data_IF_950449473772
#
_entry.id   IF_950449473772
#
_cell.length_a   1.000
_cell.length_b   1.000
_cell.length_c   1.000
_cell.angle_alpha   90.00
_cell.angle_beta   90.00
_cell.angle_gamma   90.00
#
_symmetry.space_group_name_H-M   'P 1'
#
loop_
_entity.id
_entity.type
_entity.pdbx_description
1 polymer ?
#
# COMPACT_ATOMS: atom_id res chain seq x y z
N UNK A 1 -12.30 12.49 2.15
CA UNK A 1 -12.69 13.03 3.67
C UNK A 1 -12.19 12.78 4.32
N UNK A 2 -11.87 13.75 5.69
CA UNK A 2 -11.31 13.72 7.13
C UNK A 2 -12.50 14.09 8.15
N UNK A 3 -13.14 13.26 8.46
CA UNK A 3 -14.39 13.90 9.47
C UNK A 3 -13.60 14.30 10.84
N UNK A 4 -13.86 15.28 11.39
CA UNK A 4 -13.65 15.87 12.38
C UNK A 4 -14.38 16.04 13.64
N UNK A 5 -13.99 15.40 15.23
CA UNK A 5 -14.84 15.51 15.97
C UNK A 5 -14.89 15.99 17.19
N UNK A 6 -13.18 17.22 17.39
CA UNK A 6 -13.05 17.48 18.22
C UNK A 6 -13.13 18.90 17.70
N UNK A 7 -13.07 20.13 18.21
CA UNK A 7 -12.65 21.35 17.62
C UNK A 7 -11.20 21.81 17.25
N UNK A 8 -10.43 21.17 18.23
CA UNK A 8 -8.78 21.49 17.84
C UNK A 8 -8.33 20.84 17.21
N UNK A 9 -8.93 19.37 16.48
CA UNK A 9 -8.33 18.97 15.60
C UNK A 9 -8.81 20.28 14.20
N UNK A 10 -9.67 20.66 14.06
CA UNK A 10 -10.03 21.71 12.75
C UNK A 10 -9.16 22.11 12.92
N UNK A 11 -8.49 23.10 13.11
CA UNK A 11 -6.95 23.99 12.93
C UNK A 11 -5.48 22.92 12.77
N UNK A 12 -5.65 21.62 13.57
CA UNK A 12 -4.20 20.75 13.36
C UNK A 12 -4.36 20.05 11.84
N UNK A 13 -5.75 19.55 11.47
CA UNK A 13 -5.70 18.90 10.40
C UNK A 13 -5.32 19.80 9.04
N UNK A 14 -6.37 21.22 9.56
CA UNK A 14 -6.26 21.88 8.36
C UNK A 14 -4.92 22.53 7.85
N UNK A 15 -4.11 22.91 8.76
CA UNK A 15 -2.90 23.37 8.64
C UNK A 15 -1.50 22.00 7.88
N UNK A 16 -2.03 20.98 8.65
CA UNK A 16 -1.24 19.66 7.80
C UNK A 16 -1.92 19.31 6.18
N UNK A 17 -3.28 19.78 6.14
CA UNK A 17 -3.44 19.00 4.39
C UNK A 17 -3.59 20.23 3.60
N UNK A 18 -3.02 21.96 4.21
CA UNK A 18 -2.91 23.38 3.52
C UNK A 18 -1.02 22.39 3.74
N UNK A 19 -0.30 22.53 4.40
CA UNK A 19 1.11 22.07 3.77
C UNK A 19 1.04 20.47 2.52
N UNK A 20 -0.01 19.73 3.08
CA UNK A 20 0.00 18.93 2.15
C UNK A 20 0.23 19.38 0.24
N UNK A 21 -1.18 20.62 0.49
CA UNK A 21 -1.48 21.27 -0.84
C UNK A 21 -0.14 22.30 -1.64
N UNK A 22 0.13 22.79 -0.65
CA UNK A 22 1.47 23.63 -0.99
C UNK A 22 2.62 23.02 -1.40
N UNK A 23 3.08 21.90 -0.71
CA UNK A 23 3.90 20.87 -1.58
C UNK A 23 3.70 20.03 -2.80
N UNK A 24 2.54 19.64 -3.04
CA UNK A 24 2.31 19.47 -4.18
C UNK A 24 1.96 20.40 -5.42
N UNK A 25 1.90 22.12 -5.04
CA UNK A 25 2.20 22.65 -5.62
C UNK A 25 1.80 22.70 -7.00
N UNK A 26 1.88 22.91 -8.35
CA UNK A 26 1.40 22.53 -9.53
C UNK A 26 0.40 21.22 -10.20
N UNK A 27 1.24 20.07 -9.44
CA UNK A 27 0.81 19.08 -9.12
C UNK A 27 -0.40 18.25 -8.50
N UNK A 28 -1.09 19.59 -7.81
CA UNK A 28 -2.41 19.34 -6.64
C UNK A 28 -3.48 19.29 -7.92
N UNK A 29 -4.24 18.45 -7.76
CA UNK A 29 -5.47 17.72 -8.49
C UNK A 29 -6.41 19.00 -8.02
N UNK A 30 -6.53 19.53 -6.61
CA UNK A 30 -7.43 20.15 -6.56
C UNK A 30 -6.99 21.03 -5.26
N UNK A 31 -7.49 22.20 -4.52
CA UNK A 31 -6.89 22.60 -3.43
C UNK A 31 -8.34 22.08 -2.12
N UNK A 32 -7.61 21.82 -1.19
CA UNK A 32 -8.45 20.82 -0.14
C UNK A 32 -9.36 22.33 0.64
N UNK A 33 -10.08 21.84 1.05
CA UNK A 33 -11.43 22.54 1.59
C UNK A 33 -11.67 22.30 3.06
N UNK A 34 -12.67 22.68 3.72
CA UNK A 34 -13.56 22.55 5.25
C UNK A 34 -14.86 22.49 4.74
N UNK A 35 -15.71 21.75 5.21
CA UNK A 35 -16.85 20.76 5.13
C UNK A 35 -17.54 21.24 6.16
N UNK A 36 -18.32 22.16 6.55
CA UNK A 36 -19.62 22.05 7.69
C UNK A 36 -20.27 20.68 8.05
N UNK A 37 -20.43 20.42 9.54
CA UNK A 37 -21.42 19.33 9.72
C UNK A 37 -22.36 18.95 8.79
N UNK A 38 -23.35 19.85 8.24
CA UNK A 38 -24.60 20.05 7.34
C UNK A 38 -23.73 19.15 5.97
N UNK A 39 -23.05 20.04 5.58
CA UNK A 39 -22.61 19.85 4.17
C UNK A 39 -21.83 18.43 4.54
N UNK A 40 -21.01 17.92 4.98
CA UNK A 40 -20.15 16.72 5.39
C UNK A 40 -21.21 15.59 5.19
N UNK A 41 -22.33 15.54 6.04
CA UNK A 41 -23.51 14.87 6.04
C UNK A 41 -24.75 14.67 4.93
N UNK A 42 -24.56 15.77 3.77
CA UNK A 42 -25.20 16.05 3.19
C UNK A 42 -24.53 14.81 1.84
N UNK A 43 -22.68 14.88 1.75
CA UNK A 43 -22.57 14.51 0.93
C UNK A 43 -21.83 13.15 1.66
N UNK A 44 -21.86 12.53 2.99
CA UNK A 44 -21.63 11.18 3.52
C UNK A 44 -23.07 10.98 4.42
N UNK A 45 -24.06 10.66 4.36
CA UNK A 45 -25.00 10.38 4.73
C UNK A 45 -25.11 9.19 5.83
N UNK A 46 -24.31 8.56 5.82
CA UNK A 46 -23.78 7.42 6.72
C UNK A 46 -22.96 7.74 7.59
N UNK A 47 -22.33 8.90 7.52
CA UNK A 47 -21.41 9.19 8.66
C UNK A 47 -22.10 9.13 10.07
N UNK A 48 -20.99 8.63 11.12
CA UNK A 48 -22.09 9.21 12.60
C UNK A 48 -22.01 10.92 12.88
N UNK A 49 -23.27 11.27 13.05
CA UNK A 49 -23.44 12.46 13.11
C UNK A 49 -22.92 12.89 14.77
N UNK A 50 -22.95 11.97 15.27
CA UNK A 50 -22.65 12.95 16.81
C UNK A 50 -21.24 13.32 17.06
N UNK A 51 -21.54 14.85 17.65
CA UNK A 51 -19.80 14.67 17.95
C UNK A 51 -19.26 15.27 16.57
N UNK A 52 -19.67 15.66 15.74
CA UNK A 52 -19.17 15.17 13.98
C UNK A 52 -19.28 17.45 14.49
N UNK A 53 -17.98 17.75 13.84
CA UNK A 53 -17.88 19.38 13.98
C UNK A 53 -18.01 20.04 12.82
N UNK A 54 -17.07 18.82 11.69
CA UNK A 54 -17.06 19.08 10.23
C UNK A 54 -16.27 18.24 9.58
N UNK A 55 -15.56 18.03 8.27
CA UNK A 55 -15.01 17.17 7.63
C UNK A 55 -13.75 18.39 7.17
N UNK A 56 -12.40 17.94 6.14
CA UNK A 56 -11.61 18.29 5.67
C UNK A 56 -11.19 17.43 4.65
N UNK A 57 -11.43 17.90 3.51
CA UNK A 57 -11.84 17.76 2.25
C UNK A 57 -10.01 17.98 1.78
N UNK A 58 -9.90 16.66 0.78
CA UNK A 58 -8.46 16.97 0.07
C UNK A 58 -8.35 16.07 -1.19
N UNK A 59 -7.57 16.16 -1.73
CA UNK A 59 -7.53 15.20 -3.07
C UNK A 59 -6.59 14.20 -3.68
N UNK A 60 -6.52 13.06 -3.61
CA UNK A 60 -5.41 12.62 -3.96
C UNK A 60 -5.29 11.46 -5.19
N UNK A 61 -4.95 10.79 -5.99
CA UNK A 61 -4.73 9.87 -7.17
C UNK A 61 -5.15 8.53 -6.55
N UNK A 62 -6.08 8.03 -6.86
CA UNK A 62 -6.70 6.19 -7.04
C UNK A 62 -6.27 5.82 -8.07
N UNK A 63 -5.66 4.24 -8.78
CA UNK A 63 -5.34 4.00 -9.53
C UNK A 63 -5.71 2.05 -9.21
N UNK A 64 -6.27 1.53 -10.51
CA UNK A 64 -5.73 0.22 -10.43
C UNK A 64 -4.33 -0.44 -10.54
N UNK A 65 -3.72 -0.83 -9.29
CA UNK A 65 -2.45 -0.94 -8.97
C UNK A 65 -2.54 -2.03 -9.99
N UNK A 66 -2.63 -3.55 -10.57
CA UNK A 66 -2.67 -4.14 -11.51
C UNK A 66 -2.39 -4.01 -12.42
N UNK A 67 -3.60 -2.67 -13.17
CA UNK A 67 -3.51 -1.94 -14.50
C UNK A 67 -2.22 -1.30 -14.65
N UNK A 68 -1.91 -0.81 -13.47
CA UNK A 68 -0.58 0.09 -13.48
C UNK A 68 0.49 -0.72 -13.69
N UNK A 69 0.61 -1.13 -12.78
CA UNK A 69 1.96 -2.31 -13.10
C UNK A 69 2.09 -3.07 -14.71
N UNK A 70 0.89 -4.00 -15.03
CA UNK A 70 1.00 -3.77 -16.35
C UNK A 70 1.48 -2.99 -17.44
N UNK A 71 0.61 -2.18 -17.02
CA UNK A 71 0.88 -0.61 -18.28
C UNK A 71 2.57 -0.26 -17.86
N UNK A 72 2.77 -0.52 -16.99
CA UNK A 72 4.49 0.06 -16.55
C UNK A 72 5.14 -1.21 -17.38
N UNK A 73 4.88 -2.47 -16.91
CA UNK A 73 5.84 -3.64 -17.90
C UNK A 73 5.61 -3.45 -19.48
N UNK A 74 4.47 -2.85 -19.75
CA UNK A 74 4.45 -2.83 -21.25
C UNK A 74 5.16 -1.96 -21.89
N UNK A 75 5.41 -0.45 -21.27
CA UNK A 75 5.52 0.41 -21.27
C UNK A 75 7.98 0.17 -21.38
N UNK A 76 7.95 -0.31 -20.32
CA UNK A 76 9.66 -1.25 -20.45
C UNK A 76 9.74 -2.05 -21.40
N UNK A 77 9.01 -2.81 -22.08
CA UNK A 77 8.49 -3.76 -23.77
C UNK A 77 8.63 -2.65 -24.73
N UNK A 78 8.34 -1.52 -24.84
CA UNK A 78 8.01 -0.76 -26.02
C UNK A 78 9.41 0.22 -26.12
N UNK A 79 9.97 0.49 -25.06
CA UNK A 79 11.32 0.97 -25.20
C UNK A 79 12.21 0.09 -25.27
N UNK A 80 11.86 -1.05 -25.64
CA UNK A 80 12.65 -2.15 -25.90
C UNK A 80 13.54 -3.23 -24.64
N UNK A 81 13.00 -2.91 -23.70
CA UNK A 81 13.16 -4.22 -22.90
C UNK A 81 12.66 -5.55 -22.93
N UNK A 82 13.37 -6.56 -23.06
CA UNK A 82 13.03 -7.98 -22.75
C UNK A 82 11.99 -8.10 -21.10
N UNK A 83 10.92 -8.30 -21.40
CA UNK A 83 10.18 -8.32 -20.41
C UNK A 83 9.21 -9.99 -19.78
N UNK A 84 9.60 -11.04 -19.20
CA UNK A 84 9.40 -12.76 -19.05
C UNK A 84 8.78 -12.27 -17.82
N UNK A 85 7.24 -12.78 -17.69
CA UNK A 85 7.01 -13.80 -16.23
C UNK A 85 7.75 -14.78 -15.87
N UNK A 86 6.89 -15.74 -15.37
CA UNK A 86 6.95 -16.52 -14.66
C UNK A 86 8.37 -17.44 -14.88
N UNK A 87 9.39 -16.31 -14.96
CA UNK A 87 11.26 -16.58 -14.69
C UNK A 87 11.31 -16.39 -13.35
N UNK A 88 12.22 -17.06 -12.66
CA UNK A 88 12.72 -16.85 -11.74
C UNK A 88 13.76 -16.67 -11.46
N UNK A 89 14.48 -16.22 -10.55
CA UNK A 89 16.10 -15.64 -10.57
C UNK A 89 16.98 -16.56 -9.48
N UNK A 90 17.17 -17.90 -9.86
CA UNK A 90 17.48 -19.23 -8.96
C UNK A 90 18.90 -19.19 -8.36
N UNK A 91 20.12 -18.37 -8.96
CA UNK A 91 21.25 -18.11 -8.38
C UNK A 91 21.95 -16.65 -8.96
N UNK A 92 22.94 -15.98 -8.55
CA UNK A 92 23.38 -15.22 -8.94
C UNK A 92 24.89 -15.66 -9.51
N UNK A 93 25.47 -15.50 -11.14
CA UNK A 93 26.75 -15.93 -11.13
C UNK A 93 27.98 -14.84 -11.10
N UNK A 94 28.97 -15.46 -10.36
CA UNK A 94 29.79 -14.53 -10.39
C UNK A 94 31.12 -14.53 -11.01
N UNK A 95 32.12 -13.53 -11.27
CA UNK A 95 33.28 -13.85 -12.28
C UNK A 95 34.70 -14.89 -10.98
N UNK A 96 34.44 -16.25 -11.53
CA UNK A 96 35.58 -16.34 -10.49
C UNK A 96 37.23 -16.06 -9.96
N UNK A 97 37.88 -15.18 -10.78
CA UNK A 97 39.19 -14.79 -10.21
C UNK A 97 38.66 -13.05 -9.55
N UNK A 98 37.93 -12.61 -10.44
CA UNK A 98 37.21 -10.90 -9.49
C UNK A 98 35.98 -11.46 -8.34
N UNK A 99 34.89 -12.41 -8.72
CA UNK A 99 34.37 -12.43 -7.56
C UNK A 99 33.17 -11.39 -7.52
N UNK A 100 33.08 -10.46 -8.82
CA UNK A 100 32.57 -10.12 -9.45
C UNK A 100 31.26 -10.46 -10.02
N UNK A 101 30.10 -9.92 -9.60
CA UNK A 101 28.47 -10.61 -10.64
C UNK A 101 28.95 -10.09 -11.94
N UNK A 102 28.47 -10.91 -12.45
CA UNK A 102 28.51 -11.31 -13.92
C UNK A 102 26.78 -11.47 -14.90
N UNK A 103 25.71 -12.02 -13.85
CA UNK A 103 25.36 -12.60 -14.71
C UNK A 103 24.10 -13.06 -13.40
N UNK A 104 23.23 -14.07 -14.09
CA UNK A 104 22.37 -14.67 -13.12
C UNK A 104 22.11 -16.15 -13.97
N UNK A 105 21.51 -16.99 -13.24
CA UNK A 105 20.78 -18.05 -13.70
C UNK A 105 19.32 -17.95 -13.53
N UNK A 106 18.49 -18.26 -14.78
CA UNK A 106 17.05 -18.12 -14.71
C UNK A 106 16.43 -19.36 -14.53
N UNK A 107 15.06 -19.23 -14.11
CA UNK A 107 14.59 -20.57 -14.52
C UNK A 107 13.11 -20.25 -15.04
N UNK A 108 12.58 -20.70 -16.26
CA UNK A 108 10.98 -20.73 -16.52
C UNK A 108 10.30 -21.78 -14.77
N UNK A 109 9.37 -21.47 -14.32
CA UNK A 109 8.48 -22.02 -13.76
C UNK A 109 7.01 -22.30 -14.26
N UNK A 110 7.38 -22.65 -15.18
CA UNK A 110 6.63 -23.90 -16.42
C UNK A 110 6.83 -24.43 -16.75
N UNK A 111 7.84 -24.81 -17.33
CA UNK A 111 9.02 -25.83 -18.01
C UNK A 111 9.84 -26.30 -17.33
N UNK A 112 10.53 -25.90 -16.31
CA UNK A 112 11.84 -26.02 -15.47
C UNK A 112 12.86 -26.02 -15.74
N UNK A 113 13.04 -25.29 -17.52
CA UNK A 113 13.93 -24.96 -18.25
C UNK A 113 14.72 -24.49 -16.92
N UNK A 114 16.14 -24.15 -17.74
CA UNK A 114 16.93 -23.24 -16.56
C UNK A 114 18.29 -22.95 -17.70
N UNK A 115 18.21 -21.60 -17.42
CA UNK A 115 19.54 -20.68 -18.94
C UNK A 115 20.25 -20.04 -17.43
N UNK A 116 21.45 -19.08 -18.30
CA UNK A 116 22.32 -18.64 -17.76
C UNK A 116 22.22 -17.41 -18.93
N UNK A 117 22.10 -15.98 -18.08
CA UNK A 117 22.15 -14.55 -18.80
C UNK A 117 23.06 -13.99 -18.47
N UNK A 118 23.93 -13.24 -18.86
CA UNK A 118 24.95 -12.55 -18.62
C UNK A 118 24.31 -10.63 -18.26
N UNK A 119 24.91 -10.43 -17.57
CA UNK A 119 24.60 -8.76 -17.37
C UNK A 119 25.62 -7.82 -16.91
N UNK A 120 25.76 -6.80 -17.10
CA UNK A 120 26.78 -6.31 -16.58
C UNK A 120 26.35 -5.44 -15.15
N UNK A 121 25.04 -4.86 -15.16
CA UNK A 121 24.85 -4.41 -13.61
C UNK A 121 23.84 -5.42 -13.40
N UNK A 122 23.50 -5.94 -12.17
CA UNK A 122 21.82 -6.44 -11.44
C UNK A 122 20.79 -5.41 -10.62
N UNK A 123 20.27 -5.56 -11.21
CA UNK A 123 19.10 -4.26 -10.46
C UNK A 123 18.06 -5.13 -9.63
N UNK A 124 18.61 -5.34 -8.08
CA UNK A 124 17.45 -6.27 -7.12
C UNK A 124 16.21 -5.23 -6.91
N UNK A 125 15.16 -5.52 -7.30
CA UNK A 125 14.11 -4.85 -7.11
C UNK A 125 12.72 -5.98 -6.97
N UNK A 126 13.09 -6.74 -6.33
CA UNK A 126 12.18 -8.03 -6.22
C UNK A 126 10.91 -7.99 -4.44
N UNK A 127 10.95 -6.28 -4.09
CA UNK A 127 9.99 -6.26 -3.28
C UNK A 127 10.23 -7.10 -2.10
N UNK A 128 9.39 -7.82 -1.55
CA UNK A 128 9.50 -8.40 0.43
C UNK A 128 10.56 -9.64 -0.70
N UNK A 129 10.82 -9.63 -1.29
CA UNK A 129 11.86 -11.08 -1.92
C UNK A 129 13.55 -10.48 -1.65
N UNK A 130 13.48 -9.10 -1.56
CA UNK A 130 14.65 -8.27 -1.86
C UNK A 130 16.07 -9.29 -0.88
N UNK A 131 15.91 -9.44 0.11
CA UNK A 131 17.24 -10.18 1.11
C UNK A 131 16.95 -11.62 0.50
N UNK A 132 16.27 -12.47 -0.21
CA UNK A 132 16.71 -13.29 -0.16
C UNK A 132 18.03 -13.65 -1.63
N UNK A 133 17.65 -12.23 -2.62
CA UNK A 133 18.62 -12.20 -3.45
C UNK A 133 19.71 -11.64 -3.40
N UNK A 134 19.57 -10.55 -2.37
CA UNK A 134 21.32 -9.86 -2.23
C UNK A 134 21.79 -11.13 -1.10
N UNK A 135 21.25 -11.68 -0.28
CA UNK A 135 21.60 -13.38 0.12
C UNK A 135 22.54 -14.36 -0.95
N UNK A 136 21.87 -14.43 -2.05
CA UNK A 136 22.43 -15.09 -3.04
C UNK A 136 23.82 -14.61 -3.76
N UNK A 137 24.01 -13.27 -3.70
CA UNK A 137 25.43 -12.40 -3.81
C UNK A 137 26.06 -12.96 -2.84
N UNK A 138 25.82 -12.48 -1.17
CA UNK A 138 26.18 -12.86 -0.50
C UNK A 138 25.44 -13.23 1.12
N UNK A 139 25.85 -14.34 1.40
CA UNK A 139 24.92 -15.08 2.64
C UNK A 139 25.16 -14.61 3.79
N UNK A 140 26.26 -13.51 4.06
CA UNK A 140 26.40 -13.06 5.24
C UNK A 140 25.91 -11.25 5.30
N UNK A 141 24.89 -10.94 3.81
CA UNK A 141 24.25 -10.06 4.28
C UNK A 141 23.36 -10.20 4.96
N UNK A 142 23.16 -8.82 5.74
CA UNK A 142 21.92 -8.51 6.61
C UNK A 142 20.84 -7.95 6.14
N UNK A 143 19.82 -8.90 6.38
CA UNK A 143 18.20 -8.29 5.93
C UNK A 143 18.37 -7.17 6.11
N UNK A 144 17.78 -6.45 5.40
CA UNK A 144 17.03 -5.04 5.36
C UNK A 144 15.63 -5.09 5.36
N UNK A 145 14.83 -5.93 5.03
CA UNK A 145 13.54 -6.13 4.51
C UNK A 145 12.83 -6.40 5.60
N UNK A 146 11.64 -5.76 6.39
CA UNK A 146 10.87 -6.14 7.32
C UNK A 146 9.21 -6.04 6.38
N UNK A 147 8.79 -7.81 5.94
CA UNK A 147 7.94 -7.80 5.35
C UNK A 147 6.43 -7.36 6.15
N UNK A 148 5.04 -6.75 5.93
CA UNK A 148 4.25 -6.53 6.91
C UNK A 148 3.07 -6.75 5.41
N UNK A 149 2.03 -7.48 6.38
CA UNK A 149 0.88 -7.71 5.43
C UNK A 149 -0.30 -7.04 5.60
N UNK A 150 -0.78 -6.41 4.81
CA UNK A 150 -2.11 -5.72 4.66
C UNK A 150 -3.21 -6.33 3.72
N UNK A 151 -4.06 -6.03 4.67
CA UNK A 151 -5.33 -5.96 4.47
C UNK A 151 -6.64 -5.32 3.80
N UNK A 152 -7.01 -5.52 2.62
CA UNK A 152 -8.21 -4.68 2.18
C UNK A 152 -9.46 -5.59 2.04
N UNK A 153 -10.55 -5.60 2.19
CA UNK A 153 -11.94 -6.00 1.68
C UNK A 153 -12.95 -5.36 0.94
N UNK A 154 -13.74 -5.88 -0.22
CA UNK A 154 -14.65 -5.09 -0.97
C UNK A 154 -16.31 -5.46 -0.37
N UNK A 155 -16.56 -4.26 -0.08
CA UNK A 155 -18.36 -4.03 0.44
C UNK A 155 -18.88 -3.14 -0.77
N UNK A 156 -20.31 -3.68 -0.73
CA UNK A 156 -21.43 -2.84 -1.47
C UNK A 156 -20.55 -1.73 -2.08
N UNK A 157 -21.36 -1.24 -3.04
CA UNK A 157 -20.50 0.23 -2.76
C UNK A 157 -22.11 1.30 -2.32
N UNK A 158 -23.07 0.58 -2.24
CA UNK A 158 -24.12 1.96 -1.20
C UNK A 158 -23.08 2.00 0.26
N UNK A 159 -22.58 1.49 0.33
CA UNK A 159 -21.28 2.18 1.77
C UNK A 159 -20.84 3.11 1.74
N UNK A 160 -20.41 3.76 0.69
CA UNK A 160 -19.75 5.07 0.35
C UNK A 160 -20.32 5.78 -1.07
N UNK A 161 -20.49 7.04 -0.89
CA UNK A 161 -20.86 8.21 -1.66
C UNK A 161 -19.66 7.63 -3.14
N UNK A 162 -20.18 7.70 -4.28
CA UNK A 162 -19.04 7.85 -5.42
C UNK A 162 -18.56 8.15 -5.64
N UNK A 163 -18.51 9.54 -5.15
CA UNK A 163 -17.29 11.00 -5.90
C UNK A 163 -16.59 11.20 -4.23
N UNK A 164 -16.59 10.47 -3.13
CA UNK A 164 -15.87 10.72 -1.80
C UNK A 164 -15.89 9.57 -0.84
N UNK A 165 -14.18 9.44 -0.36
CA UNK A 165 -13.84 8.54 0.24
C UNK A 165 -13.30 8.65 1.64
N UNK A 166 -13.74 8.05 2.79
CA UNK A 166 -13.21 8.43 3.87
C UNK A 166 -11.69 8.32 4.37
N UNK A 167 -11.21 8.98 4.98
CA UNK A 167 -10.10 8.86 5.69
C UNK A 167 -10.12 8.81 7.09
N UNK A 168 -10.29 7.98 7.76
CA UNK A 168 -9.79 7.87 9.26
C UNK A 168 -7.95 8.07 9.47
N UNK A 169 -7.38 8.93 10.00
CA UNK A 169 -6.44 9.34 10.46
C UNK A 169 -6.06 8.51 12.16
N UNK A 170 -6.67 8.12 12.46
CA UNK A 170 -6.88 7.69 14.07
C UNK A 170 -7.30 6.50 14.48
N UNK A 171 -7.59 5.49 13.91
CA UNK A 171 -7.88 3.80 14.29
C UNK A 171 -7.60 3.98 15.81
N UNK A 172 -8.61 2.87 16.31
CA UNK A 172 -8.04 2.36 17.62
C UNK A 172 -6.65 2.19 18.00
N UNK A 173 -6.02 1.72 17.28
CA UNK A 173 -4.40 1.10 17.22
C UNK A 173 -3.60 2.47 16.42
N UNK A 174 -4.10 3.33 16.28
CA UNK A 174 -2.96 4.37 15.48
C UNK A 174 -3.04 4.35 14.33
N UNK A 175 -3.37 3.78 13.46
CA UNK A 175 -3.15 2.93 12.21
C UNK A 175 -4.32 4.30 11.61
N UNK A 176 -4.06 3.84 9.71
CA UNK A 176 -5.05 5.07 9.55
C UNK A 176 -6.21 3.62 8.11
N UNK A 177 -7.22 3.99 7.98
CA UNK A 177 -7.80 3.49 7.65
C UNK A 177 -8.49 4.07 6.43
N UNK A 178 -8.67 3.77 5.41
CA UNK A 178 -9.06 4.41 3.93
C UNK A 178 -10.81 3.44 3.76
N UNK A 179 -11.36 4.07 3.33
CA UNK A 179 -12.86 3.80 2.72
C UNK A 179 -13.30 4.36 1.52
N UNK A 180 -12.82 3.99 0.51
CA UNK A 180 -12.89 4.60 -0.69
C UNK A 180 -14.37 3.86 -1.69
N UNK A 181 -14.45 4.93 -2.64
CA UNK A 181 -15.39 4.25 -3.74
C UNK A 181 -14.46 3.57 -4.94
N UNK A 182 -14.54 2.51 -5.25
CA UNK A 182 -14.24 1.78 -6.17
C UNK A 182 -14.91 1.46 -7.49
N UNK A 183 -15.16 2.02 -8.19
CA UNK A 183 -16.70 1.47 -9.49
C UNK A 183 -17.74 1.21 -8.71
N UNK A 184 -17.92 0.29 -8.90
CA UNK A 184 -20.14 0.02 -8.31
C UNK A 184 -19.34 -0.79 -6.78
N UNK A 185 -18.38 -0.38 -6.39
CA UNK A 185 -17.97 -1.57 -4.66
C UNK A 185 -17.45 0.07 -4.09
N UNK A 186 -17.13 -0.80 -2.93
CA UNK A 186 -16.11 0.15 -1.66
C UNK A 186 -15.37 -0.84 -1.30
N UNK A 187 -14.21 -0.19 -1.43
CA UNK A 187 -12.93 -0.41 -1.00
C UNK A 187 -12.71 -0.16 0.51
N UNK A 188 -12.41 -0.79 1.47
CA UNK A 188 -11.64 -0.88 3.14
C UNK A 188 -10.79 -1.73 3.27
N UNK A 189 -9.84 -0.71 4.28
CA UNK A 189 -8.40 -0.79 4.60
C UNK A 189 -7.55 -0.18 4.96
N UNK A 190 -6.19 -0.44 5.61
CA UNK A 190 -5.97 -1.68 5.88
C UNK A 190 -5.68 -1.98 7.12
N UNK A 191 -4.86 -3.17 7.29
CA UNK A 191 -4.05 -3.95 8.09
C UNK A 191 -2.53 -3.42 7.94
N UNK A 192 -1.72 -3.63 9.73
CA UNK A 192 -0.92 -3.74 8.90
C UNK A 192 -0.24 -4.84 10.12
N UNK A 193 0.47 -5.91 9.49
CA UNK A 193 1.03 -7.00 10.58
C UNK A 193 2.38 -7.56 9.82
N UNK A 194 3.46 -7.66 10.66
CA UNK A 194 4.79 -8.13 10.65
C UNK A 194 4.34 -9.51 9.51
N UNK A 195 4.75 -9.93 9.20
CA UNK A 195 4.90 -11.78 8.61
C UNK A 195 5.88 -12.47 7.76
N UNK A 196 5.84 -13.57 7.49
CA UNK A 196 6.74 -14.27 6.75
C UNK A 196 6.45 -14.21 5.18
N UNK A 197 7.58 -14.30 4.70
CA UNK A 197 7.73 -13.57 3.44
C UNK A 197 6.79 -14.97 2.39
N UNK A 198 5.71 -14.47 1.45
CA UNK A 198 5.09 -15.86 1.10
C UNK A 198 4.53 -15.75 -0.96
N UNK A 199 4.39 -15.97 -1.27
CA UNK A 199 4.00 -16.09 -2.88
C UNK A 199 2.28 -15.65 -2.94
N UNK A 200 1.46 -16.32 -1.81
CA UNK A 200 0.07 -16.37 -1.77
C UNK A 200 0.03 -16.03 -0.36
N UNK A 201 -0.14 -14.60 -0.33
CA UNK A 201 -0.37 -13.58 1.21
C UNK A 201 -2.50 -13.66 1.07
N UNK A 202 -2.42 -14.75 2.20
CA UNK A 202 -4.11 -14.62 2.54
C UNK A 202 -4.93 -13.82 3.63
N UNK A 203 -5.53 -13.26 3.55
CA UNK A 203 -6.10 -12.26 4.84
C UNK A 203 -6.61 -13.46 5.72
N UNK A 204 -6.29 -13.05 7.00
CA UNK A 204 -7.13 -13.87 8.42
C UNK A 204 -8.43 -13.02 8.53
N UNK A 205 -9.17 -14.19 8.77
CA UNK A 205 -10.91 -13.40 9.74
C UNK A 205 -10.67 -12.60 10.47
N UNK A 206 -9.43 -12.47 11.50
CA UNK A 206 -8.86 -11.21 12.36
C UNK A 206 -8.52 -9.90 11.43
N UNK A 207 -8.13 -10.19 10.18
CA UNK A 207 -7.82 -9.14 9.63
C UNK A 207 -9.10 -8.40 9.17
N UNK A 208 -10.09 -9.24 8.93
CA UNK A 208 -11.63 -9.08 8.16
C UNK A 208 -11.92 -8.17 9.49
N UNK A 209 -12.65 -8.66 10.40
CA UNK A 209 -13.30 -8.61 11.29
C UNK A 209 -12.23 -6.89 12.37
N UNK A 210 -11.30 -6.87 12.21
CA UNK A 210 -10.59 -5.59 12.53
C UNK A 210 -11.12 -4.27 11.75
N UNK A 211 -10.98 -4.86 10.43
CA UNK A 211 -11.39 -3.31 9.71
C UNK A 211 -13.09 -3.09 9.52
N UNK A 212 -13.81 -4.10 9.76
CA UNK A 212 -15.07 -4.30 9.97
C UNK A 212 -15.42 -3.11 10.94
N UNK A 213 -14.62 -3.64 11.92
CA UNK A 213 -14.78 -2.97 13.66
C UNK A 213 -14.60 -1.79 13.09
N UNK A 214 -13.41 -1.62 12.76
CA UNK A 214 -13.10 0.08 12.58
C UNK A 214 -13.95 0.78 11.54
N UNK A 215 -14.40 0.60 10.59
CA UNK A 215 -15.70 1.14 9.83
C UNK A 215 -16.42 1.59 10.84
N UNK A 216 -17.35 0.66 11.41
CA UNK A 216 -18.14 1.20 12.29
C UNK A 216 -18.25 1.77 13.25
N UNK A 217 -17.24 2.64 13.80
CA UNK A 217 -16.90 3.71 14.44
C UNK A 217 -17.23 4.65 13.93
N UNK A 218 -17.46 4.89 12.32
CA UNK A 218 -17.59 5.95 11.46
C UNK A 218 -18.58 5.94 11.02
N UNK A 219 -19.26 5.03 11.13
CA UNK A 219 -20.64 5.15 10.19
C UNK A 219 -21.37 4.93 11.83
N UNK A 220 -23.19 5.89 10.75
CA UNK A 220 -24.10 5.85 11.88
C UNK A 220 -24.33 4.34 12.26
N UNK A 221 -25.23 4.40 14.48
CA UNK A 221 -25.57 3.51 14.83
C UNK A 221 -26.18 2.36 14.10
N UNK A 222 -27.47 3.26 13.65
CA UNK A 222 -28.39 2.49 12.44
C UNK A 222 -27.64 1.83 11.51
N UNK A 223 -26.68 1.69 11.13
CA UNK A 223 -25.94 1.14 10.06
C UNK A 223 -24.98 -0.22 10.68
N UNK A 224 -25.48 -1.19 10.46
CA UNK A 224 -24.81 -2.72 10.65
C UNK A 224 -23.67 -3.08 9.53
N UNK A 225 -22.04 -2.79 9.25
CA UNK A 225 -21.46 -3.36 8.19
C UNK A 225 -21.16 -4.86 8.90
N UNK A 226 -21.92 -5.53 7.78
CA UNK A 226 -21.97 -7.11 8.35
C UNK A 226 -20.96 -7.64 8.05
N UNK A 227 -20.24 -9.16 8.81
CA UNK A 227 -19.12 -10.27 7.94
C UNK A 227 -19.68 -10.40 6.74
N UNK A 228 -20.91 -10.95 6.36
CA UNK A 228 -21.54 -11.11 5.25
C UNK A 228 -21.69 -10.15 3.98
N UNK A 229 -21.53 -8.96 4.59
CA UNK A 229 -21.45 -7.93 3.20
C UNK A 229 -20.10 -7.50 2.75
N UNK A 230 -18.95 -8.64 3.01
CA UNK A 230 -17.48 -8.20 2.37
C UNK A 230 -17.80 -9.64 1.11
N UNK A 231 -17.51 -8.98 0.33
CA UNK A 231 -17.77 -9.44 -1.26
C UNK A 231 -16.01 -9.93 -2.11
N UNK A 232 -15.06 -9.50 -0.96
CA UNK A 232 -13.78 -10.13 -1.47
C UNK A 232 -13.32 -9.67 -0.73
N UNK A 233 -11.91 -10.09 -0.04
CA UNK A 233 -10.56 -9.62 0.66
C UNK A 233 -9.24 -10.75 -0.15
N UNK A 234 -8.71 -9.38 0.37
CA UNK A 234 -6.74 -9.86 -0.35
C UNK A 234 -6.22 -9.30 0.41
N UNK A 235 -4.85 -9.72 0.34
CA UNK A 235 -3.83 -9.32 0.89
C UNK A 235 -2.61 -9.24 0.20
N UNK A 236 -1.56 -7.95 0.61
CA UNK A 236 -0.55 -7.69 0.29
C UNK A 236 1.26 -7.87 1.29
N UNK A 237 2.48 -8.29 0.86
CA UNK A 237 3.00 -7.80 1.56
C UNK A 237 4.17 -6.64 1.53
N UNK A 238 4.27 -5.59 1.87
CA UNK A 238 4.76 -4.43 1.96
C UNK A 238 6.13 -4.56 2.02
N UNK A 239 7.42 -4.18 1.25
CA UNK A 239 8.56 -4.59 1.47
C UNK A 239 9.60 -3.55 2.28
N UNK A 240 8.49 -3.47 3.52
CA UNK A 240 9.20 -2.09 4.31
C UNK A 240 10.69 -2.12 4.69
N UNK A 241 11.35 -1.16 4.38
CA UNK A 241 12.77 -1.51 4.55
C UNK A 241 13.70 -0.74 5.69
N UNK A 242 14.24 -1.46 6.68
CA UNK A 242 15.41 -0.60 7.56
C UNK A 242 15.98 0.03 6.79
N UNK A 243 16.75 1.64 7.45
CA UNK A 243 17.66 2.07 6.86
C UNK A 243 19.04 1.19 7.81
N UNK A 244 19.87 0.78 6.49
CA UNK A 244 21.01 0.45 6.82
C UNK A 244 21.95 1.54 7.81
N UNK A 245 21.81 2.13 7.47
CA UNK A 245 22.93 3.13 8.64
C UNK A 245 21.97 4.07 9.83
N UNK A 246 21.25 3.33 10.40
CA UNK A 246 20.56 3.81 11.29
C UNK A 246 20.82 2.48 12.13
N UNK A 247 21.48 2.53 14.08
CA UNK A 247 21.53 1.71 15.08
C UNK A 247 20.41 0.84 15.43
N UNK A 248 19.21 1.58 15.22
CA UNK A 248 17.57 0.87 15.59
C UNK A 248 16.84 0.67 14.29
N UNK A 249 17.02 -0.62 14.74
CA UNK A 249 15.90 -1.41 13.94
C UNK A 249 13.98 -1.09 13.77
N UNK A 250 13.83 -0.03 14.13
CA UNK A 250 12.38 0.23 14.69
C UNK A 250 12.45 1.77 13.65
N UNK A 251 13.05 2.54 12.58
CA UNK A 251 13.09 3.32 12.49
C UNK A 251 13.29 2.64 10.53
N UNK A 252 11.46 2.44 9.79
CA UNK A 252 11.13 2.42 8.89
C UNK A 252 11.13 3.40 7.84
N UNK A 253 12.38 3.23 6.69
CA UNK A 253 12.33 4.11 5.75
C UNK A 253 11.51 4.45 5.14
N UNK A 254 10.97 5.79 4.43
CA UNK A 254 9.55 6.24 4.27
C UNK A 254 10.02 6.32 2.60
N UNK A 255 11.70 6.62 2.34
CA UNK A 255 12.07 6.45 1.09
C UNK A 255 12.45 5.26 0.41
N UNK A 256 12.52 5.13 -0.79
CA UNK A 256 13.64 4.13 -1.39
C UNK A 256 14.90 4.33 -1.00
N UNK A 257 15.51 3.00 -0.72
CA UNK A 257 17.14 3.17 -0.44
C UNK A 257 17.78 2.53 -1.66
N UNK A 258 18.72 2.97 -1.89
CA UNK A 258 20.06 2.51 -3.03
C UNK A 258 21.24 2.06 -2.33
N UNK A 259 21.07 0.29 -2.50
CA UNK A 259 22.17 -0.49 -1.84
C UNK A 259 23.08 -1.07 -2.78
N UNK A 260 24.53 -1.17 -2.97
CA UNK A 260 25.10 -1.82 -3.84
C UNK A 260 26.00 -1.82 -3.33
#
# INVERSE_FOLDING_TARGET
MLPVYKWWQVPYFWVGIKAYDFVAGSRNLKSSYFLSKKNALELFPMLKSESLKGAIVYYDGQHNDARMNIAIALSAARYGATVANHVAVVSLRKDPETGKLIGARLKDQMTNEEWDVQAKVIINATGPFTDSIRQMSDSTQRKICQPSIGVHIVLPGYYSPSSMGLLDPATSDGRVIFFLPWEKWTIAGTTDRSCEVTHHPSPTEQDIQFILNEIRHYLSGTIDVRRGDVMSAWAGIRPLVLDPSKPNTESIARNHIIDV
#
